data_IF_078111811358
#
_entry.id   IF_078111811358
#
_cell.length_a   1.000
_cell.length_b   1.000
_cell.length_c   1.000
_cell.angle_alpha   90.00
_cell.angle_beta   90.00
_cell.angle_gamma   90.00
#
_symmetry.space_group_name_H-M   'P 1'
#
loop_
_entity.id
_entity.type
_entity.pdbx_description
1 polymer ?
#
# COMPACT_ATOMS: atom_id res chain seq x y z
N UNK A 1 -20.62 -27.53 -14.88
CA UNK A 1 -20.57 -26.72 -14.17
C UNK A 1 -19.23 -26.15 -13.97
N UNK A 2 -17.99 -26.53 -14.56
CA UNK A 2 -16.54 -27.00 -14.24
C UNK A 2 -16.59 -25.30 -14.90
N UNK A 3 -16.61 -25.20 -16.14
CA UNK A 3 -15.89 -24.31 -17.58
C UNK A 3 -16.88 -23.07 -16.86
N UNK A 4 -17.53 -22.93 -16.14
CA UNK A 4 -18.46 -21.30 -15.69
C UNK A 4 -17.24 -20.88 -14.41
N UNK A 5 -16.25 -21.93 -13.89
CA UNK A 5 -15.36 -21.48 -12.87
C UNK A 5 -14.04 -21.12 -13.21
N UNK A 6 -13.59 -21.68 -14.41
CA UNK A 6 -12.41 -21.59 -14.95
C UNK A 6 -12.54 -20.00 -15.55
N UNK A 7 -13.68 -19.89 -16.36
CA UNK A 7 -13.84 -18.59 -17.58
C UNK A 7 -13.78 -17.19 -15.80
N UNK A 8 -14.24 -17.25 -14.81
CA UNK A 8 -14.50 -16.76 -13.60
C UNK A 8 -12.76 -16.27 -13.27
N UNK A 9 -12.08 -17.57 -13.04
CA UNK A 9 -10.72 -17.07 -12.50
C UNK A 9 -10.06 -16.87 -13.54
N UNK A 10 -10.02 -16.87 -14.68
CA UNK A 10 -9.48 -16.24 -16.12
C UNK A 10 -10.14 -14.74 -16.22
N UNK A 11 -10.73 -14.27 -16.26
CA UNK A 11 -11.33 -13.07 -16.27
C UNK A 11 -10.95 -12.04 -14.73
N UNK A 12 -10.86 -12.94 -13.48
CA UNK A 12 -10.36 -12.11 -12.38
C UNK A 12 -8.54 -11.84 -12.77
N UNK A 13 -8.68 -12.56 -12.86
CA UNK A 13 -6.48 -12.91 -13.76
C UNK A 13 -6.65 -11.57 -14.09
N UNK A 14 -6.89 -11.54 -15.34
CA UNK A 14 -6.92 -10.41 -16.35
C UNK A 14 -6.99 -9.32 -16.36
N UNK A 15 -8.26 -9.31 -14.83
CA UNK A 15 -8.40 -7.42 -14.35
C UNK A 15 -6.91 -7.67 -13.29
N UNK A 16 -6.89 -8.16 -12.81
CA UNK A 16 -5.08 -8.27 -11.78
C UNK A 16 -4.42 -7.96 -12.71
N UNK A 17 -3.64 -8.46 -13.82
CA UNK A 17 -3.08 -7.94 -15.05
C UNK A 17 -3.29 -6.29 -15.55
N UNK A 18 -4.38 -6.46 -15.69
CA UNK A 18 -4.64 -4.82 -15.98
C UNK A 18 -4.14 -4.19 -15.47
N UNK A 19 -4.76 -3.86 -13.76
CA UNK A 19 -4.49 -3.10 -12.83
C UNK A 19 -2.61 -2.88 -12.99
N UNK A 20 -1.95 -4.18 -12.42
CA UNK A 20 -0.52 -4.19 -12.60
C UNK A 20 -0.13 -3.43 -13.91
N UNK A 21 -0.52 -3.76 -15.15
CA UNK A 21 0.17 -2.76 -16.29
C UNK A 21 0.22 -1.36 -16.35
N UNK A 22 -1.31 -0.79 -15.85
CA UNK A 22 -1.84 0.38 -15.59
C UNK A 22 -0.88 1.30 -13.98
N UNK A 23 -0.42 0.35 -13.09
CA UNK A 23 0.19 0.83 -12.17
C UNK A 23 1.92 1.30 -12.78
N UNK A 24 2.25 0.28 -13.32
CA UNK A 24 3.60 0.09 -14.03
C UNK A 24 3.79 1.29 -15.07
N UNK A 25 3.01 1.52 -16.06
CA UNK A 25 2.92 2.36 -16.79
C UNK A 25 3.00 3.67 -15.62
N UNK A 26 1.66 3.96 -15.19
CA UNK A 26 2.02 5.16 -13.65
C UNK A 26 3.44 5.49 -13.10
N UNK A 27 4.21 4.46 -12.82
CA UNK A 27 5.47 4.98 -12.16
C UNK A 27 6.60 5.29 -13.02
N UNK A 28 6.16 4.72 -14.50
CA UNK A 28 7.20 5.36 -15.75
C UNK A 28 7.18 6.94 -15.83
N UNK A 29 5.53 6.88 -15.85
CA UNK A 29 5.13 8.26 -16.57
C UNK A 29 5.87 9.48 -15.26
N UNK A 30 5.17 8.91 -13.98
CA UNK A 30 5.63 9.70 -12.21
C UNK A 30 6.72 10.05 -12.92
N UNK A 31 7.75 8.76 -12.84
CA UNK A 31 8.92 9.14 -12.08
C UNK A 31 9.73 10.08 -14.21
N UNK A 32 9.51 9.84 -14.73
CA UNK A 32 9.30 10.78 -15.93
C UNK A 32 9.14 12.13 -16.08
N UNK A 33 7.92 12.52 -15.72
CA UNK A 33 7.76 14.06 -15.01
C UNK A 33 8.67 14.91 -14.14
N UNK A 34 8.46 13.78 -12.93
CA UNK A 34 9.63 14.46 -11.79
C UNK A 34 11.18 14.46 -12.26
N UNK A 35 11.70 14.03 -13.33
CA UNK A 35 13.00 13.99 -13.77
C UNK A 35 13.31 15.23 -14.83
N UNK A 36 11.59 15.60 -15.43
CA UNK A 36 12.26 16.82 -16.28
C UNK A 36 11.89 18.33 -15.36
N UNK A 37 11.61 18.00 -13.68
CA UNK A 37 11.53 19.55 -13.12
C UNK A 37 12.63 20.05 -13.00
N UNK A 38 13.89 19.26 -12.59
CA UNK A 38 15.36 19.44 -12.32
C UNK A 38 15.61 20.49 -13.96
N UNK A 39 15.33 19.82 -14.81
CA UNK A 39 16.05 19.92 -15.80
C UNK A 39 15.44 21.01 -16.78
N UNK A 40 13.79 21.08 -16.47
CA UNK A 40 13.26 22.80 -17.26
C UNK A 40 13.82 23.84 -16.49
N UNK A 41 13.77 23.01 -15.02
CA UNK A 41 13.90 24.56 -14.00
C UNK A 41 14.76 24.65 -13.22
N UNK A 42 16.01 24.47 -14.20
CA UNK A 42 17.42 24.40 -13.00
C UNK A 42 17.73 25.31 -12.30
N UNK A 43 17.47 27.00 -12.98
CA UNK A 43 17.60 28.00 -12.75
C UNK A 43 16.99 28.54 -11.13
N UNK A 44 15.93 27.98 -10.69
CA UNK A 44 14.85 27.70 -9.65
C UNK A 44 15.68 26.77 -8.37
N UNK A 45 15.02 27.96 -7.04
CA UNK A 45 15.63 27.56 -6.12
C UNK A 45 15.12 25.41 -5.98
N UNK A 46 15.70 25.46 -5.10
CA UNK A 46 15.49 23.78 -4.77
C UNK A 46 14.13 24.13 -4.10
N UNK A 47 13.61 25.01 -3.16
CA UNK A 47 12.05 24.50 -2.60
C UNK A 47 10.91 24.94 -4.08
N UNK A 48 11.25 25.90 -5.08
CA UNK A 48 10.24 26.11 -6.05
C UNK A 48 10.72 24.48 -6.69
N UNK A 49 11.58 24.22 -6.91
CA UNK A 49 11.88 22.54 -7.85
C UNK A 49 10.55 21.32 -7.19
N UNK A 50 11.02 21.57 -5.37
CA UNK A 50 10.13 20.78 -4.82
C UNK A 50 8.47 20.58 -5.02
N UNK A 51 8.33 22.48 -4.84
CA UNK A 51 7.18 22.88 -5.10
C UNK A 51 6.54 22.18 -6.41
N UNK A 52 7.33 22.64 -7.35
CA UNK A 52 6.88 22.78 -8.73
C UNK A 52 6.43 21.03 -9.25
N UNK A 53 7.24 20.28 -8.32
CA UNK A 53 7.42 18.49 -8.58
C UNK A 53 6.13 17.89 -7.83
N UNK A 54 5.64 18.22 -6.30
CA UNK A 54 4.62 18.05 -6.13
C UNK A 54 3.58 18.37 -6.57
N UNK A 55 3.35 20.00 -7.23
CA UNK A 55 1.91 20.23 -8.29
C UNK A 55 1.76 19.46 -8.92
N UNK A 56 2.78 18.91 -9.84
CA UNK A 56 2.87 18.50 -10.95
C UNK A 56 2.07 16.78 -11.09
N UNK A 57 2.85 16.19 -9.78
CA UNK A 57 2.39 14.99 -9.01
C UNK A 57 0.82 14.77 -9.05
N UNK A 58 0.67 15.96 -8.03
CA UNK A 58 -1.19 16.49 -7.69
C UNK A 58 -1.79 16.28 -9.09
N UNK A 59 -1.27 17.14 -10.10
CA UNK A 59 -2.09 17.36 -11.46
C UNK A 59 -2.44 16.12 -11.96
N UNK A 60 -0.87 15.28 -12.39
CA UNK A 60 -0.90 14.01 -12.93
C UNK A 60 -1.62 13.02 -12.39
N UNK A 61 -1.61 12.38 -10.93
CA UNK A 61 -1.88 11.78 -10.23
C UNK A 61 -3.95 11.89 -10.28
N UNK A 62 -3.92 13.33 -10.17
CA UNK A 62 -5.21 13.47 -9.71
C UNK A 62 -6.11 13.70 -11.06
N UNK A 63 -5.99 14.08 -12.48
CA UNK A 63 -6.42 14.19 -13.71
C UNK A 63 -6.15 12.65 -14.33
N UNK A 64 -4.41 11.93 -14.27
CA UNK A 64 -4.74 11.15 -14.76
C UNK A 64 -5.62 9.64 -14.22
N UNK A 65 -5.62 9.70 -13.13
CA UNK A 65 -7.00 8.70 -11.76
C UNK A 65 -8.08 9.05 -12.43
N UNK A 66 -8.76 10.74 -12.73
CA UNK A 66 -9.69 10.92 -13.10
C UNK A 66 -10.46 10.42 -14.49
N UNK A 67 -9.57 10.64 -15.52
CA UNK A 67 -9.17 10.71 -17.00
C UNK A 67 -9.42 8.92 -17.02
N UNK A 68 -8.89 8.29 -16.71
CA UNK A 68 -8.52 6.78 -16.47
C UNK A 68 -10.37 6.02 -15.89
N UNK A 69 -10.63 6.26 -14.84
CA UNK A 69 -11.96 6.08 -14.32
C UNK A 69 -12.96 6.42 -15.35
N UNK A 70 -13.40 8.28 -15.93
CA UNK A 70 -14.19 8.05 -16.93
C UNK A 70 -13.78 7.44 -18.28
N UNK A 71 -13.12 7.18 -18.96
CA UNK A 71 -12.86 6.79 -20.01
C UNK A 71 -12.66 5.07 -19.78
N UNK A 72 -11.22 4.38 -19.61
CA UNK A 72 -11.15 3.26 -19.53
C UNK A 72 -11.64 2.28 -18.45
N UNK A 73 -12.51 2.99 -17.30
CA UNK A 73 -13.05 2.13 -16.02
C UNK A 73 -12.11 1.03 -15.74
N UNK A 74 -10.55 1.26 -15.85
CA UNK A 74 -9.44 0.66 -14.87
C UNK A 74 -8.83 0.98 -13.73
N UNK A 75 -8.88 0.71 -12.63
CA UNK A 75 -7.69 1.28 -11.68
C UNK A 75 -6.48 0.47 -11.35
N UNK A 76 -5.91 1.80 -11.12
CA UNK A 76 -4.36 1.25 -10.80
C UNK A 76 -4.50 0.17 -9.36
N UNK A 77 -3.03 -0.42 -9.30
CA UNK A 77 -3.31 -1.14 -7.68
C UNK A 77 -2.18 -0.40 -7.11
N UNK A 78 -2.78 -0.05 -6.02
CA UNK A 78 -1.58 0.89 -5.38
C UNK A 78 -0.82 0.36 -4.29
N UNK A 79 -0.64 -1.25 -4.42
CA UNK A 79 0.36 -1.97 -3.96
C UNK A 79 1.46 -2.18 -4.94
N UNK A 80 0.75 -2.56 -5.73
CA UNK A 80 1.73 -2.52 -7.49
C UNK A 80 2.20 -1.63 -7.80
N UNK A 81 1.68 -0.21 -7.50
CA UNK A 81 2.28 0.73 -7.86
C UNK A 81 3.73 1.09 -6.98
N UNK A 82 3.51 1.20 -5.34
CA UNK A 82 4.68 0.83 -4.26
C UNK A 82 6.04 0.06 -5.16
N UNK A 83 5.44 -1.37 -5.13
CA UNK A 83 6.55 -2.23 -6.01
C UNK A 83 7.31 -1.66 -7.12
N UNK A 84 6.37 -1.28 -7.99
CA UNK A 84 6.92 -1.33 -9.43
C UNK A 84 7.93 0.18 -9.34
N UNK A 85 7.29 1.14 -8.27
CA UNK A 85 8.19 1.98 -7.77
C UNK A 85 9.98 1.79 -7.37
N UNK A 86 10.03 1.17 -5.75
CA UNK A 86 11.14 0.27 -6.32
C UNK A 86 11.86 -0.11 -6.93
N UNK A 87 11.26 -1.00 -7.44
CA UNK A 87 12.21 -1.85 -8.97
C UNK A 87 12.46 -0.68 -9.68
N UNK A 88 11.84 0.20 -9.62
CA UNK A 88 12.21 1.44 -11.08
C UNK A 88 13.65 1.94 -10.38
N UNK A 89 13.63 2.06 -9.07
CA UNK A 89 14.34 2.96 -8.24
C UNK A 89 16.04 2.36 -8.49
N UNK A 90 15.76 0.81 -8.04
CA UNK A 90 16.77 -0.13 -8.10
C UNK A 90 17.37 -0.15 -9.33
N UNK A 91 16.22 -0.29 -10.47
CA UNK A 91 17.14 -1.01 -11.88
C UNK A 91 17.09 0.50 -12.91
N UNK A 92 17.22 2.05 -11.99
CA UNK A 92 17.53 3.29 -12.77
C UNK A 92 19.36 3.51 -11.45
N UNK A 93 19.26 3.21 -10.74
CA UNK A 93 20.47 2.93 -9.62
C UNK A 93 21.37 2.21 -10.16
N UNK A 94 21.04 0.60 -10.73
CA UNK A 94 21.83 0.05 -11.25
C UNK A 94 22.18 0.60 -12.09
N UNK A 95 21.56 0.78 -13.37
CA UNK A 95 21.69 1.16 -14.66
C UNK A 95 22.45 2.28 -14.87
N UNK A 96 22.31 3.28 -13.99
CA UNK A 96 23.24 4.99 -14.13
C UNK A 96 23.88 5.02 -13.01
N UNK A 97 23.91 5.06 -12.20
CA UNK A 97 24.51 6.00 -10.63
C UNK A 97 25.52 4.27 -9.73
N UNK A 98 25.34 2.82 -10.19
CA UNK A 98 25.99 1.94 -9.55
C UNK A 98 27.94 2.11 -9.40
N UNK A 99 28.29 2.57 -10.76
CA UNK A 99 29.32 2.98 -11.38
C UNK A 99 30.33 3.96 -10.77
N UNK A 100 29.29 4.72 -10.66
CA UNK A 100 29.82 5.59 -9.18
C UNK A 100 29.76 5.87 -8.04
N UNK A 101 29.54 4.69 -7.25
CA UNK A 101 29.31 4.16 -6.16
C UNK A 101 30.00 3.33 -5.52
N UNK A 102 30.83 3.75 -3.77
CA UNK A 102 31.90 2.39 -3.50
C UNK A 102 30.81 1.16 -3.25
N UNK A 103 31.80 0.40 -3.25
CA UNK A 103 31.43 -1.20 -3.17
C UNK A 103 30.33 -0.93 -1.24
N UNK A 104 30.32 -0.75 -0.24
CA UNK A 104 30.20 -1.22 0.71
C UNK A 104 28.67 0.15 1.00
N UNK A 105 28.43 1.42 -0.19
CA UNK A 105 27.32 1.89 -0.90
C UNK A 105 26.12 1.28 -1.49
N UNK A 106 27.08 0.33 -2.21
CA UNK A 106 26.15 -0.46 -3.06
C UNK A 106 25.85 -1.97 -2.48
N UNK A 107 26.58 -2.57 -1.82
CA UNK A 107 25.83 -3.52 -0.49
C UNK A 107 24.59 -2.80 0.07
N UNK A 108 25.12 -1.68 1.18
CA UNK A 108 23.73 -1.19 2.08
C UNK A 108 22.49 -1.24 1.04
N UNK A 109 22.61 -0.21 0.29
CA UNK A 109 21.63 0.26 -0.79
C UNK A 109 20.62 -1.10 -1.30
N UNK A 110 21.15 -2.23 -2.22
CA UNK A 110 21.16 -3.08 -2.26
C UNK A 110 20.74 -4.04 -1.09
N UNK A 111 20.86 -3.80 -0.11
CA UNK A 111 20.25 -4.84 1.15
C UNK A 111 18.82 -3.67 1.59
N UNK A 112 18.82 -2.73 1.82
CA UNK A 112 17.95 -1.97 1.69
C UNK A 112 17.02 -1.86 0.92
N UNK A 113 16.90 -2.07 -0.20
CA UNK A 113 15.99 -2.67 -1.51
C UNK A 113 15.54 -3.67 -1.13
N UNK A 114 15.96 -4.72 -0.86
CA UNK A 114 15.79 -6.06 -0.79
C UNK A 114 14.97 -6.60 0.52
N UNK A 115 15.34 -5.29 1.68
CA UNK A 115 14.63 -5.19 2.84
C UNK A 115 13.15 -5.16 2.47
N UNK A 116 12.93 -3.97 1.89
CA UNK A 116 11.85 -2.86 1.23
C UNK A 116 11.06 -4.00 0.42
N UNK A 117 11.46 -4.88 -0.08
CA UNK A 117 10.90 -5.65 -1.24
C UNK A 117 10.32 -6.84 -0.59
N UNK A 118 10.90 -7.66 0.47
CA UNK A 118 10.47 -8.57 1.43
C UNK A 118 9.21 -7.82 2.45
N UNK A 119 9.96 -6.86 3.25
CA UNK A 119 8.85 -5.68 3.89
C UNK A 119 7.22 -6.06 3.45
N UNK A 120 7.27 -5.69 1.87
CA UNK A 120 6.14 -5.61 1.37
C UNK A 120 5.43 -6.82 1.22
N UNK A 121 6.22 -7.76 0.79
CA UNK A 121 5.20 -9.35 0.36
C UNK A 121 4.84 -8.99 2.07
N UNK A 122 5.23 -9.10 2.95
CA UNK A 122 5.61 -9.41 4.43
C UNK A 122 3.82 -8.50 4.86
N UNK A 123 4.16 -7.37 4.82
CA UNK A 123 2.60 -6.84 5.26
C UNK A 123 1.85 -6.75 4.02
N UNK A 124 2.02 -7.24 3.21
CA UNK A 124 0.83 -7.53 2.40
C UNK A 124 0.37 -8.76 2.30
N UNK A 125 0.72 -9.95 3.15
CA UNK A 125 0.49 -11.08 3.39
C UNK A 125 0.07 -11.29 5.19
N UNK A 126 0.37 -10.04 5.77
CA UNK A 126 0.29 -10.30 7.52
C UNK A 126 -1.13 -10.59 7.82
N UNK A 127 -1.51 -11.57 8.62
CA UNK A 127 -2.79 -11.22 9.48
C UNK A 127 -3.07 -9.87 10.14
N UNK A 128 -3.48 -8.89 9.70
CA UNK A 128 -4.14 -7.51 10.71
C UNK A 128 -4.61 -7.75 11.74
N UNK A 129 -5.09 -9.14 12.27
CA UNK A 129 -5.84 -9.14 13.53
C UNK A 129 -7.24 -9.79 13.11
N UNK A 130 -7.40 -10.38 12.33
CA UNK A 130 -8.77 -10.79 11.45
C UNK A 130 -9.49 -11.47 12.65
N UNK A 131 -11.04 -11.17 12.96
CA UNK A 131 -11.69 -11.98 14.32
C UNK A 131 -12.69 -12.48 13.25
N UNK A 132 -12.31 -14.18 13.12
CA UNK A 132 -13.25 -15.11 12.72
C UNK A 132 -14.24 -15.26 13.81
N UNK A 133 -15.61 -15.33 12.98
CA UNK A 133 -17.01 -15.68 14.46
C UNK A 133 -16.46 -17.44 14.93
N UNK A 134 -15.90 -17.86 14.86
CA UNK A 134 -15.92 -19.54 14.77
C UNK A 134 -15.49 -19.98 16.03
N UNK A 135 -15.19 -19.04 17.00
CA UNK A 135 -15.12 -19.69 18.58
C UNK A 135 -15.69 -19.96 19.77
N UNK A 136 -17.07 -19.54 19.48
CA UNK A 136 -18.08 -19.29 19.98
C UNK A 136 -18.89 -20.77 19.99
N UNK A 137 -18.14 -21.97 20.56
CA UNK A 137 -18.79 -23.27 20.89
C UNK A 137 -19.26 -23.57 22.20
N UNK A 138 -19.86 -22.88 23.15
CA UNK A 138 -20.66 -24.07 24.20
C UNK A 138 -22.24 -22.74 24.16
N UNK A 139 -23.24 -23.35 23.73
CA UNK A 139 -24.43 -23.70 23.92
C UNK A 139 -25.05 -22.31 24.78
N UNK A 140 -26.03 -21.69 23.80
CA UNK A 140 -27.47 -21.85 23.97
C UNK A 140 -28.24 -21.37 23.12
N UNK A 141 -29.60 -21.93 22.94
CA UNK A 141 -31.14 -21.92 21.64
C UNK A 141 -31.61 -21.10 21.76
N UNK A 142 -31.65 -20.70 20.03
CA UNK A 142 -33.15 -19.96 19.81
C UNK A 142 -33.44 -18.83 19.82
N UNK A 143 -33.23 -17.32 19.09
CA UNK A 143 -34.83 -16.55 18.90
C UNK A 143 -33.98 -15.47 17.87
N UNK A 144 -34.16 -14.69 17.24
CA UNK A 144 -35.51 -14.66 16.62
C UNK A 144 -35.49 -13.85 14.76
N UNK A 145 -35.58 -14.36 13.91
CA UNK A 145 -36.38 -13.21 13.11
C UNK A 145 -35.28 -12.21 11.94
N UNK A 146 -35.24 -12.95 10.97
CA UNK A 146 -35.17 -11.72 9.39
C UNK A 146 -35.79 -10.00 9.12
N UNK A 147 -34.85 -9.25 9.34
CA UNK A 147 -35.45 -8.77 8.28
C UNK A 147 -34.28 -7.45 7.88
N UNK A 148 -34.08 -6.98 6.20
CA UNK A 148 -34.11 -6.46 5.48
C UNK A 148 -33.61 -5.10 5.95
N UNK A 149 -32.34 -4.55 5.45
CA UNK A 149 -32.49 -3.04 4.97
C UNK A 149 -32.61 -1.72 5.35
N UNK A 150 -31.79 -0.68 6.02
CA UNK A 150 -31.33 0.12 5.39
C UNK A 150 -30.28 1.06 5.67
N UNK A 151 -30.25 1.64 5.14
CA UNK A 151 -28.76 2.92 5.65
C UNK A 151 -28.78 3.39 7.02
N UNK A 152 -27.85 3.68 7.84
CA UNK A 152 -27.65 4.89 8.70
C UNK A 152 -26.21 4.86 9.25
N UNK A 153 -25.30 5.99 9.07
CA UNK A 153 -23.77 5.41 9.87
C UNK A 153 -24.17 5.40 11.36
N UNK A 154 -24.13 4.09 11.68
CA UNK A 154 -23.55 3.56 12.64
C UNK A 154 -22.33 3.40 13.04
N UNK A 155 -21.67 3.80 13.24
CA UNK A 155 -19.80 2.70 14.07
C UNK A 155 -20.34 1.71 15.10
N UNK A 156 -20.91 0.52 14.57
CA UNK A 156 -21.33 -0.70 15.31
C UNK A 156 -20.15 -0.97 15.81
N UNK A 157 -20.09 -0.61 16.95
CA UNK A 157 -19.49 -0.94 18.03
C UNK A 157 -19.52 -1.75 18.66
N UNK A 158 -19.68 -3.54 18.23
CA UNK A 158 -20.15 -4.53 18.44
C UNK A 158 -19.89 -4.28 20.48
N UNK A 159 -20.59 -4.29 21.10
CA UNK A 159 -20.31 -4.35 22.89
C UNK A 159 -20.03 -5.59 22.57
N UNK A 160 -18.48 -6.00 22.79
CA UNK A 160 -18.42 -7.13 23.41
C UNK A 160 -18.36 -6.93 24.69
N UNK A 161 -19.72 -7.52 25.66
CA UNK A 161 -20.16 -7.32 26.56
C UNK A 161 -19.30 -7.81 27.46
N UNK A 162 -19.18 -6.86 28.55
CA UNK A 162 -18.35 -7.33 29.54
C UNK A 162 -18.33 -8.65 30.44
N UNK A 163 -17.58 -9.39 30.40
CA UNK A 163 -17.37 -9.94 31.73
C UNK A 163 -16.04 -9.28 32.15
N UNK A 164 -16.43 -8.45 33.42
CA UNK A 164 -15.24 -8.17 34.44
C UNK A 164 -14.46 -8.70 34.76
N UNK A 165 -13.22 -8.14 35.12
CA UNK A 165 -12.48 -8.80 36.62
C UNK A 165 -11.12 -9.49 35.68
N UNK A 166 -10.22 -9.06 35.35
CA UNK A 166 -8.93 -9.43 35.77
C UNK A 166 -7.81 -8.97 34.35
N UNK A 167 -7.19 -7.86 34.34
CA UNK A 167 -5.60 -7.44 33.58
C UNK A 167 -6.29 -6.84 32.12
N UNK A 168 -5.77 -5.91 32.06
CA UNK A 168 -4.82 -5.19 30.95
C UNK A 168 -5.63 -5.13 29.74
N UNK A 169 -6.02 -3.72 29.41
CA UNK A 169 -6.12 -2.68 28.19
C UNK A 169 -6.81 -3.98 27.04
N UNK A 170 -8.43 -3.78 27.02
CA UNK A 170 -9.48 -4.12 25.99
C UNK A 170 -9.02 -4.17 24.33
N UNK A 171 -8.54 -5.04 24.14
CA UNK A 171 -8.29 -4.62 22.32
C UNK A 171 -9.86 -3.80 21.81
N UNK A 172 -9.82 -2.92 21.54
CA UNK A 172 -10.58 -2.37 20.54
C UNK A 172 -10.72 -2.65 18.85
N UNK A 173 -12.11 -3.52 18.67
CA UNK A 173 -12.32 -3.63 17.57
C UNK A 173 -13.12 -3.26 16.61
N UNK A 174 -12.49 -3.01 15.43
CA UNK A 174 -13.51 -2.01 14.29
C UNK A 174 -13.43 -3.03 12.81
N UNK A 175 -14.78 -2.56 12.52
CA UNK A 175 -14.67 -2.93 10.88
C UNK A 175 -14.48 -2.41 9.93
N UNK A 176 -13.50 -2.87 9.12
CA UNK A 176 -12.73 -2.66 8.00
C UNK A 176 -14.24 -2.71 6.36
N UNK A 177 -14.05 -1.56 6.13
CA UNK A 177 -15.23 -1.53 4.80
C UNK A 177 -14.25 -2.08 3.65
N UNK A 178 -13.41 -1.54 3.27
CA UNK A 178 -12.51 -2.15 2.25
C UNK A 178 -12.23 -3.29 2.34
N UNK A 179 -11.90 -4.16 3.74
CA UNK A 179 -11.35 -5.84 3.77
C UNK A 179 -12.69 -6.56 4.15
N UNK A 180 -13.86 -6.12 4.47
CA UNK A 180 -15.15 -6.52 4.93
C UNK A 180 -15.10 -7.17 5.87
N UNK A 181 -14.05 -6.96 6.83
CA UNK A 181 -13.79 -7.66 7.95
C UNK A 181 -13.70 -6.83 9.91
N UNK A 182 -13.29 -7.67 10.22
CA UNK A 182 -12.96 -7.07 11.81
C UNK A 182 -11.94 -7.36 12.13
N UNK A 183 -11.56 -6.29 12.53
CA UNK A 183 -9.99 -6.41 12.59
C UNK A 183 -10.03 -5.52 14.53
N UNK A 184 -9.21 -6.42 14.90
CA UNK A 184 -8.63 -6.03 16.22
C UNK A 184 -7.30 -5.42 16.22
N UNK A 185 -7.27 -4.13 17.50
CA UNK A 185 -6.52 -2.90 17.19
C UNK A 185 -6.25 -2.35 15.88
N UNK A 186 -7.22 -2.27 15.49
CA UNK A 186 -7.65 -1.90 13.85
C UNK A 186 -7.09 -0.33 13.64
N UNK A 187 -6.03 0.28 13.49
CA UNK A 187 -5.63 1.58 12.96
C UNK A 187 -6.25 2.49 11.39
N UNK A 188 -5.66 1.31 10.59
CA UNK A 188 -6.23 2.07 9.22
C UNK A 188 -6.24 0.92 8.24
N UNK A 189 -6.87 1.30 7.63
CA UNK A 189 -6.91 0.56 5.66
C UNK A 189 -5.92 1.20 4.91
N UNK A 190 -4.76 0.73 4.42
CA UNK A 190 -3.48 1.44 4.00
C UNK A 190 -3.36 0.55 2.35
N UNK A 191 -4.35 1.54 1.87
CA UNK A 191 -4.30 1.12 0.23
C UNK A 191 -2.91 0.90 -0.42
N UNK A 192 -1.93 1.70 -0.20
CA UNK A 192 -0.85 1.39 -0.54
C UNK A 192 0.46 0.10 -0.11
N UNK A 193 -0.20 -0.88 1.09
CA UNK A 193 -0.17 -2.37 1.12
C UNK A 193 -1.09 -3.00 1.02
N UNK A 194 -2.46 -2.66 0.59
CA UNK A 194 -3.47 -3.27 0.28
C UNK A 194 -3.88 -4.40 1.30
N UNK A 195 -3.84 -3.47 2.80
CA UNK A 195 -4.25 -4.54 3.80
C UNK A 195 -4.02 -3.21 5.06
N UNK A 196 -5.11 -4.17 5.97
CA UNK A 196 -5.25 -3.40 6.97
C UNK A 196 -3.79 -3.40 8.17
N UNK A 197 -3.72 -2.23 8.89
CA UNK A 197 -3.13 -1.98 9.59
C UNK A 197 -3.62 -2.09 11.14
N UNK A 198 -2.72 -3.00 11.63
CA UNK A 198 -3.85 -3.70 13.10
C UNK A 198 -2.73 -4.27 14.26
N UNK A 199 -3.36 -4.16 15.24
CA UNK A 199 -2.14 -4.83 16.02
C UNK A 199 -1.35 -5.63 15.97
N UNK A 200 -1.75 -6.72 14.82
CA UNK A 200 -0.65 -8.36 14.52
C UNK A 200 0.45 -7.76 13.80
N UNK A 201 0.47 -6.61 13.11
CA UNK A 201 1.64 -5.97 12.20
C UNK A 201 1.54 -4.67 12.07
N UNK A 202 1.09 -4.02 12.63
CA UNK A 202 0.88 -2.34 13.49
C UNK A 202 2.86 -2.31 13.73
N UNK A 203 4.08 -3.18 14.10
CA UNK A 203 4.58 -3.03 15.02
C UNK A 203 5.88 -3.15 12.85
N UNK A 204 5.14 -4.34 12.02
CA UNK A 204 6.05 -4.67 10.58
C UNK A 204 5.89 -3.05 10.11
N UNK A 205 4.54 -2.15 10.14
CA UNK A 205 4.08 -1.35 9.48
C UNK A 205 5.47 -0.29 9.84
N UNK A 206 5.62 0.26 11.10
CA UNK A 206 6.89 1.09 11.18
C UNK A 206 7.89 0.51 10.69
N UNK A 207 8.19 -0.47 10.96
CA UNK A 207 9.71 -1.13 10.34
C UNK A 207 9.92 -0.61 8.86
N UNK A 208 8.59 -0.91 8.46
CA UNK A 208 8.82 -1.09 6.94
C UNK A 208 8.87 0.52 6.51
N UNK A 209 7.92 1.45 7.41
CA UNK A 209 8.00 3.60 7.08
C UNK A 209 9.41 3.37 7.40
N UNK A 210 9.77 3.20 8.76
CA UNK A 210 11.42 3.46 8.75
C UNK A 210 12.62 2.88 7.29
N UNK A 211 11.82 1.95 6.97
CA UNK A 211 12.86 1.53 6.22
C UNK A 211 12.89 2.10 4.74
N UNK A 212 11.65 2.64 4.43
CA UNK A 212 11.52 3.54 3.23
C UNK A 212 12.07 5.06 3.46
N UNK A 213 12.17 5.47 4.71
CA UNK A 213 12.80 6.74 4.65
C UNK A 213 14.04 6.81 4.96
N UNK A 214 14.50 5.49 5.44
CA UNK A 214 16.35 5.20 5.13
C UNK A 214 16.85 5.34 3.96
N UNK A 215 15.41 3.91 2.76
CA UNK A 215 16.01 3.99 1.55
C UNK A 215 16.41 5.31 0.97
N UNK A 216 15.42 6.24 1.25
CA UNK A 216 15.27 7.69 0.47
C UNK A 216 16.22 8.47 0.90
N UNK A 217 16.59 8.71 1.88
CA UNK A 217 18.02 9.14 2.41
C UNK A 217 19.21 8.62 2.07
N UNK A 218 19.47 7.15 1.65
CA UNK A 218 20.56 6.89 1.36
C UNK A 218 20.58 6.96 -0.63
N UNK A 219 19.50 6.90 -0.84
CA UNK A 219 19.56 7.20 -2.40
C UNK A 219 19.81 9.18 -2.65
N UNK A 220 19.53 9.94 -2.26
CA UNK A 220 19.75 10.99 -1.99
C UNK A 220 21.32 11.40 -2.01
N UNK A 221 21.73 10.80 -0.98
CA UNK A 221 23.04 11.01 -0.17
C UNK A 221 24.27 9.69 -1.36
N UNK A 222 24.02 9.62 -2.13
CA UNK A 222 24.68 8.98 -3.20
C UNK A 222 25.52 9.88 -3.92
N UNK A 223 26.48 9.16 -4.57
CA UNK A 223 27.17 10.20 -5.49
C UNK A 223 26.51 10.45 -6.68
N UNK A 224 26.41 12.08 -7.30
CA UNK A 224 25.75 12.48 -8.45
C UNK A 224 26.88 11.50 -9.49
N UNK A 225 26.61 10.53 -10.82
CA UNK A 225 27.52 10.35 -11.68
C UNK A 225 28.58 11.49 -12.79
N UNK A 226 28.25 13.32 -12.62
CA UNK A 226 28.54 13.94 -12.90
C UNK A 226 29.20 15.13 -12.18
N UNK A 227 29.94 14.90 -10.87
CA UNK A 227 30.61 15.68 -10.31
C UNK A 227 31.79 15.21 -9.98
#
# INVERSE_FOLDING_TARGET
MVETQDQRKHLAQSKSIGRCIVSFIFVFLTQLVLSLVPRFFSASSFLTQLALSVLLLLLFMGFGGWCRRRLLQVHASAPAFVFFNILFIWGFYVSVIRQAVPLLNDAVFSCEVVFLVIGLYSILTSDPGIVTNGSASSDQPLNSSVSQVDNHDEELELPCHESTEGSGLGTRVRYCRSCKAYIKGLDHHCPAFGNCIGQNNHLLFLILLFGFISTEASYLLLPNPGS
#
